data_IF_488552457808
#
_entry.id   IF_488552457808
#
_cell.length_a   1.000
_cell.length_b   1.000
_cell.length_c   1.000
_cell.angle_alpha   90.00
_cell.angle_beta   90.00
_cell.angle_gamma   90.00
#
_symmetry.space_group_name_H-M   'P 1'
#
loop_
_entity.id
_entity.type
_entity.pdbx_description
1 polymer ?
#
# COMPACT_ATOMS: atom_id res chain seq x y z
N UNK A 1 -9.57 91.82 -29.25
CA UNK A 1 -10.13 90.83 -27.66
C UNK A 1 -9.66 89.29 -28.00
N UNK A 2 -9.23 88.93 -26.87
CA UNK A 2 -8.29 87.69 -27.16
C UNK A 2 -9.57 86.66 -26.47
N UNK A 3 -10.24 85.84 -26.94
CA UNK A 3 -10.88 84.80 -26.08
C UNK A 3 -10.04 83.89 -25.71
N UNK A 4 -9.41 83.19 -24.49
CA UNK A 4 -9.21 81.93 -24.10
C UNK A 4 -10.43 81.14 -23.93
N UNK A 5 -10.18 79.73 -24.76
CA UNK A 5 -11.22 78.94 -24.14
C UNK A 5 -10.82 78.13 -23.36
N UNK A 6 -11.39 78.24 -22.07
CA UNK A 6 -11.18 77.43 -20.99
C UNK A 6 -11.86 76.13 -20.98
N UNK A 7 -10.33 75.20 -20.56
CA UNK A 7 -10.76 73.56 -20.98
C UNK A 7 -11.84 73.41 -19.97
N UNK A 8 -12.64 72.64 -19.58
CA UNK A 8 -13.43 72.14 -18.86
C UNK A 8 -12.81 70.97 -17.53
N UNK A 9 -12.82 71.65 -16.25
CA UNK A 9 -12.48 70.86 -15.12
C UNK A 9 -12.52 69.51 -15.22
N UNK A 10 -12.05 68.82 -15.39
CA UNK A 10 -12.56 67.39 -15.32
C UNK A 10 -12.65 67.34 -13.29
N UNK A 11 -14.30 66.24 -13.65
CA UNK A 11 -14.44 65.93 -12.05
C UNK A 11 -14.09 64.98 -11.53
N UNK A 12 -13.08 64.77 -11.33
CA UNK A 12 -12.57 63.65 -10.63
C UNK A 12 -13.45 62.96 -9.14
N UNK A 13 -14.53 62.33 -9.88
CA UNK A 13 -14.83 61.10 -8.86
C UNK A 13 -13.91 60.87 -7.53
N UNK A 14 -14.44 61.16 -6.22
CA UNK A 14 -13.83 60.62 -5.33
C UNK A 14 -13.82 59.16 -4.76
N UNK A 15 -14.58 58.49 -5.68
CA UNK A 15 -14.52 57.14 -5.33
C UNK A 15 -13.49 56.65 -6.35
N UNK A 16 -12.97 56.93 -7.30
CA UNK A 16 -11.85 56.51 -8.50
C UNK A 16 -10.25 56.54 -7.44
N UNK A 17 -10.11 57.54 -6.62
CA UNK A 17 -8.87 57.59 -6.17
C UNK A 17 -8.95 56.23 -5.36
N UNK A 18 -9.69 56.35 -4.95
CA UNK A 18 -9.61 54.66 -3.81
C UNK A 18 -9.04 53.49 -4.47
N UNK A 19 -9.43 53.29 -5.71
CA UNK A 19 -9.03 52.25 -6.29
C UNK A 19 -7.54 52.26 -6.56
N UNK A 20 -6.81 53.44 -7.18
CA UNK A 20 -5.76 53.29 -7.17
C UNK A 20 -4.70 53.29 -6.50
N UNK A 21 -5.10 52.85 -5.02
CA UNK A 21 -4.50 52.59 -3.40
C UNK A 21 -4.24 51.39 -3.39
N UNK A 22 -5.81 50.52 -4.79
CA UNK A 22 -5.52 49.06 -4.48
C UNK A 22 -4.28 48.16 -4.98
N UNK A 23 -2.89 48.46 -4.10
CA UNK A 23 -1.87 47.28 -4.48
C UNK A 23 -2.50 46.13 -4.11
N UNK A 24 -2.66 45.15 -5.74
CA UNK A 24 -2.40 43.82 -5.40
C UNK A 24 -0.62 43.29 -5.36
N UNK A 25 0.05 43.95 -4.34
CA UNK A 25 1.70 43.50 -4.37
C UNK A 25 1.43 42.36 -3.15
N UNK A 26 0.50 41.78 -2.67
CA UNK A 26 0.31 41.23 -1.15
C UNK A 26 -0.51 39.73 -2.23
N UNK A 27 0.57 39.45 -2.79
CA UNK A 27 0.44 37.72 -3.39
C UNK A 27 0.79 36.66 -2.38
N UNK A 28 0.28 35.64 -1.24
CA UNK A 28 1.21 34.88 -0.70
C UNK A 28 0.21 33.88 -1.34
N UNK A 29 1.77 33.20 -1.82
CA UNK A 29 2.34 31.92 -2.59
C UNK A 29 1.20 30.79 -1.56
N UNK A 30 0.11 30.57 -2.48
CA UNK A 30 -0.67 29.40 -2.00
C UNK A 30 0.25 27.99 -1.67
N UNK A 31 0.80 27.98 -0.66
CA UNK A 31 1.48 26.45 -0.17
C UNK A 31 0.43 24.82 -0.81
N UNK A 32 1.04 25.00 -2.40
CA UNK A 32 0.87 23.91 -2.69
C UNK A 32 1.25 22.48 -2.11
N UNK A 33 -0.32 21.52 -2.11
CA UNK A 33 -0.18 20.04 -1.41
C UNK A 33 0.90 19.20 -2.43
N UNK A 34 1.69 18.60 -2.07
CA UNK A 34 2.31 17.83 -2.79
C UNK A 34 1.05 16.51 -3.40
N UNK A 35 1.75 16.43 -5.06
CA UNK A 35 0.55 16.10 -5.73
C UNK A 35 0.13 14.13 -5.31
N UNK A 36 -1.20 14.37 -5.15
CA UNK A 36 -1.74 13.28 -4.48
C UNK A 36 -0.82 11.92 -5.38
N UNK A 37 -0.35 11.17 -4.74
CA UNK A 37 0.99 10.01 -5.26
C UNK A 37 -0.65 9.08 -6.20
N UNK A 38 0.09 9.22 -7.16
CA UNK A 38 -0.98 8.14 -8.19
C UNK A 38 -0.58 7.17 -8.02
N UNK A 39 -1.44 6.12 -7.60
CA UNK A 39 -1.74 4.65 -7.63
C UNK A 39 -1.93 3.96 -9.23
N UNK A 40 -0.69 2.76 -9.60
CA UNK A 40 -1.01 2.13 -10.61
C UNK A 40 -3.04 1.22 -10.09
N UNK A 41 -3.87 1.18 -10.73
CA UNK A 41 -4.58 0.51 -10.47
C UNK A 41 -4.94 -1.01 -10.60
N UNK A 42 -3.90 -1.47 -11.13
CA UNK A 42 -3.60 -3.02 -11.44
C UNK A 42 -2.29 -3.21 -10.13
N UNK A 43 -1.69 -2.65 -10.06
CA UNK A 43 -0.71 -3.23 -9.21
C UNK A 43 -0.37 -2.75 -7.60
N UNK A 44 -1.51 -1.36 -7.66
CA UNK A 44 -1.55 -0.65 -6.34
C UNK A 44 -0.37 -0.01 -5.85
N UNK A 45 0.80 -0.12 -6.19
CA UNK A 45 2.09 0.77 -6.32
C UNK A 45 1.81 1.93 -6.99
N UNK A 46 1.99 3.34 -6.63
CA UNK A 46 2.50 4.24 -6.60
C UNK A 46 3.60 4.66 -8.38
N UNK A 47 2.97 5.56 -8.92
CA UNK A 47 3.96 5.25 -9.97
C UNK A 47 5.46 5.80 -9.91
N UNK A 48 5.76 5.89 -11.40
CA UNK A 48 7.31 6.52 -11.00
C UNK A 48 7.88 5.93 -10.03
N UNK A 49 7.92 5.03 -8.67
CA UNK A 49 8.32 4.50 -7.61
C UNK A 49 9.64 3.78 -8.21
N UNK A 50 8.78 2.74 -8.70
CA UNK A 50 9.59 1.26 -9.79
C UNK A 50 9.99 1.59 -10.79
N UNK A 51 11.70 2.21 -10.49
CA UNK A 51 11.57 2.64 -12.04
C UNK A 51 11.91 2.34 -13.04
N UNK A 52 12.31 2.63 -14.10
CA UNK A 52 11.87 2.27 -15.68
C UNK A 52 11.64 0.67 -16.13
N UNK A 53 12.71 0.06 -15.55
CA UNK A 53 12.88 -1.03 -15.68
C UNK A 53 12.21 -2.40 -15.09
N UNK A 54 11.14 -1.93 -14.51
CA UNK A 54 10.01 -2.90 -14.09
C UNK A 54 9.60 -4.94 -14.52
N UNK A 55 10.75 -5.10 -15.70
CA UNK A 55 10.98 -5.84 -16.11
C UNK A 55 11.52 -7.23 -15.76
N UNK A 56 10.84 -8.13 -15.64
CA UNK A 56 11.49 -9.78 -15.15
C UNK A 56 12.98 -9.86 -16.08
N UNK A 57 13.90 -8.96 -15.87
CA UNK A 57 14.62 -9.62 -17.17
C UNK A 57 15.82 -10.43 -16.65
N UNK A 58 16.54 -10.90 -17.01
CA UNK A 58 18.12 -12.15 -16.96
C UNK A 58 18.90 -10.80 -16.22
N UNK A 59 19.24 -9.56 -16.91
CA UNK A 59 19.96 -8.73 -15.59
C UNK A 59 19.60 -8.34 -15.04
N UNK A 60 18.18 -7.67 -14.25
CA UNK A 60 17.63 -7.90 -13.16
C UNK A 60 17.54 -8.70 -12.12
N UNK A 61 17.48 -9.90 -12.91
CA UNK A 61 17.48 -11.31 -11.46
C UNK A 61 18.76 -11.46 -11.10
N UNK A 62 20.17 -11.13 -12.41
CA UNK A 62 21.37 -11.00 -12.07
C UNK A 62 22.04 -10.18 -11.09
N UNK A 63 21.22 -8.76 -11.01
CA UNK A 63 21.61 -8.17 -10.03
C UNK A 63 20.43 -8.24 -8.33
N UNK A 64 19.61 -8.71 -8.82
CA UNK A 64 19.26 -8.77 -7.25
C UNK A 64 19.77 -9.83 -6.92
N UNK A 65 20.10 -11.22 -7.29
CA UNK A 65 20.98 -12.24 -6.58
C UNK A 65 22.30 -11.89 -6.47
N UNK A 66 23.19 -11.00 -7.36
CA UNK A 66 24.35 -10.22 -6.84
C UNK A 66 23.65 -9.33 -5.42
N UNK A 67 22.92 -8.93 -5.29
CA UNK A 67 22.31 -8.35 -3.91
C UNK A 67 22.51 -8.61 -2.77
N UNK A 68 21.78 -9.89 -2.49
CA UNK A 68 21.01 -10.50 -1.85
C UNK A 68 22.54 -11.30 -1.18
N UNK A 69 23.42 -11.96 -1.86
CA UNK A 69 24.45 -12.16 -1.44
C UNK A 69 25.39 -11.67 -1.00
N UNK A 70 25.89 -10.46 -0.66
CA UNK A 70 25.74 -9.53 -0.60
C UNK A 70 25.25 -8.83 1.28
N UNK A 71 24.68 -9.23 1.37
CA UNK A 71 23.30 -9.04 2.86
C UNK A 71 23.41 -10.45 3.28
N UNK A 72 24.04 -11.32 3.18
CA UNK A 72 24.54 -12.72 4.09
C UNK A 72 24.94 -12.84 4.74
N UNK A 73 25.55 -11.46 5.79
CA UNK A 73 26.53 -11.58 7.02
C UNK A 73 25.40 -10.88 7.93
N UNK A 74 24.35 -11.74 8.11
CA UNK A 74 23.33 -11.33 9.58
C UNK A 74 22.82 -13.33 9.62
N UNK A 75 23.40 -13.87 10.38
CA UNK A 75 22.63 -15.01 10.96
C UNK A 75 21.26 -14.57 11.58
N UNK A 76 20.45 -14.72 10.11
CA UNK A 76 18.91 -14.78 10.58
C UNK A 76 18.57 -16.07 9.33
N UNK A 77 17.12 -16.93 10.08
CA UNK A 77 16.89 -17.90 9.74
C UNK A 77 16.03 -18.21 8.26
N UNK A 78 16.49 -18.03 7.61
CA UNK A 78 15.78 -17.82 5.85
C UNK A 78 15.17 -19.15 6.23
N UNK A 79 14.60 -19.54 6.99
CA UNK A 79 13.70 -21.34 6.47
C UNK A 79 12.30 -20.18 6.65
N UNK A 80 11.42 -19.90 5.10
CA UNK A 80 10.72 -19.85 4.75
C UNK A 80 9.67 -20.50 5.61
N UNK A 81 8.76 -20.06 6.15
CA UNK A 81 7.35 -20.80 6.45
C UNK A 81 6.80 -21.80 6.11
N UNK A 82 6.58 -21.50 4.79
CA UNK A 82 6.31 -22.72 3.71
C UNK A 82 7.06 -23.27 3.41
N UNK A 83 8.57 -23.77 2.93
CA UNK A 83 9.44 -24.41 3.06
C UNK A 83 9.60 -25.76 4.39
N UNK A 84 8.99 -25.25 5.64
CA UNK A 84 9.08 -26.04 6.78
C UNK A 84 8.11 -26.73 6.92
N UNK A 85 6.78 -26.71 6.05
CA UNK A 85 5.20 -27.32 6.17
C UNK A 85 5.71 -28.56 5.16
N UNK A 86 5.52 -28.07 3.64
CA UNK A 86 5.89 -29.13 2.95
C UNK A 86 6.87 -30.43 3.45
N UNK A 87 8.22 -29.82 3.72
CA UNK A 87 9.29 -30.83 4.29
C UNK A 87 8.94 -31.26 5.47
N UNK A 88 8.32 -30.96 6.25
CA UNK A 88 7.53 -32.17 7.84
C UNK A 88 6.75 -33.44 7.10
N UNK A 89 5.31 -32.75 6.14
CA UNK A 89 4.52 -34.05 5.60
C UNK A 89 5.21 -34.94 4.82
N UNK A 90 6.42 -34.33 4.25
CA UNK A 90 6.72 -35.89 3.04
C UNK A 90 8.08 -36.32 3.98
N UNK A 91 8.54 -36.00 5.08
CA UNK A 91 9.37 -36.59 5.88
C UNK A 91 8.67 -37.73 6.50
N UNK A 92 7.66 -37.51 7.23
CA UNK A 92 6.54 -38.21 8.06
C UNK A 92 5.53 -39.47 7.28
N UNK A 93 5.42 -39.14 6.16
CA UNK A 93 4.65 -39.80 5.07
C UNK A 93 5.42 -41.14 4.79
N UNK A 94 6.94 -40.47 4.32
CA UNK A 94 7.64 -41.34 3.72
C UNK A 94 7.68 -42.90 4.75
N UNK A 95 7.44 -43.98 4.68
CA UNK A 95 8.05 -45.45 5.42
C UNK A 95 8.91 -45.71 4.89
N UNK A 96 9.85 -45.87 6.38
CA UNK A 96 11.18 -46.78 6.11
C UNK A 96 11.13 -48.31 6.27
N UNK A 97 12.01 -48.81 5.50
CA UNK A 97 11.74 -50.47 5.01
C UNK A 97 11.87 -51.05 6.27
N UNK A 98 12.56 -50.46 7.12
CA UNK A 98 13.38 -51.27 8.50
C UNK A 98 13.21 -50.52 9.46
N UNK A 99 12.03 -50.03 9.34
CA UNK A 99 11.23 -49.36 11.02
C UNK A 99 10.99 -50.52 12.42
N UNK A 100 11.66 -50.05 13.08
CA UNK A 100 11.63 -50.92 14.49
C UNK A 100 9.92 -50.62 14.96
N UNK A 101 9.41 -51.94 15.82
CA UNK A 101 7.78 -51.79 16.12
C UNK A 101 7.63 -49.85 16.80
N UNK A 102 8.67 -49.41 18.13
CA UNK A 102 8.77 -48.35 18.56
C UNK A 102 8.71 -47.61 17.73
N UNK A 103 9.53 -47.34 16.45
CA UNK A 103 9.63 -46.11 15.87
C UNK A 103 8.30 -46.07 15.00
N UNK A 104 7.95 -47.16 14.03
CA UNK A 104 6.56 -47.23 13.68
C UNK A 104 5.14 -46.47 14.38
N UNK A 105 5.08 -46.76 15.67
CA UNK A 105 4.53 -46.26 16.72
C UNK A 105 4.56 -44.65 16.87
N UNK A 106 5.72 -44.17 16.81
CA UNK A 106 6.09 -43.08 16.97
C UNK A 106 5.61 -42.25 15.88
N UNK A 107 5.96 -42.72 14.35
CA UNK A 107 5.75 -42.04 13.25
C UNK A 107 4.12 -42.22 12.62
N UNK A 108 3.41 -42.86 13.22
CA UNK A 108 2.23 -43.48 13.71
C UNK A 108 1.16 -42.39 14.29
N UNK A 109 1.99 -41.95 15.43
CA UNK A 109 1.39 -40.93 16.33
C UNK A 109 2.32 -39.24 15.54
N UNK A 110 3.07 -39.09 15.41
CA UNK A 110 3.41 -37.71 14.84
C UNK A 110 2.54 -37.56 13.68
N UNK A 111 2.15 -38.48 12.73
CA UNK A 111 1.30 -37.81 11.65
C UNK A 111 -0.07 -38.13 11.74
N UNK A 112 -0.46 -38.43 13.24
CA UNK A 112 -1.75 -38.23 13.71
C UNK A 112 -1.96 -36.79 14.61
N UNK A 113 -0.70 -36.31 15.21
CA UNK A 113 -0.46 -34.75 16.08
C UNK A 113 -0.66 -33.96 14.41
N UNK A 114 0.31 -34.36 13.54
CA UNK A 114 0.23 -33.10 12.49
C UNK A 114 -1.08 -32.97 11.68
N UNK A 115 -1.73 -34.31 11.45
CA UNK A 115 -3.39 -34.01 11.28
C UNK A 115 -4.03 -32.93 11.78
N UNK A 116 -4.20 -33.62 12.97
CA UNK A 116 -4.83 -32.76 13.83
C UNK A 116 -4.27 -31.27 14.40
N UNK A 117 -3.54 -30.93 14.62
CA UNK A 117 -2.85 -29.36 14.56
C UNK A 117 -3.37 -29.00 12.88
N UNK A 118 -2.93 -28.96 11.68
CA UNK A 118 -4.07 -28.64 10.36
C UNK A 118 -5.36 -28.73 10.39
N UNK A 119 -6.00 -29.49 11.56
CA UNK A 119 -7.36 -29.38 11.37
C UNK A 119 -8.05 -28.20 12.09
N UNK A 120 -7.03 -27.82 13.46
CA UNK A 120 -7.22 -26.65 14.02
C UNK A 120 -6.38 -25.45 13.85
N UNK A 121 -5.78 -25.19 12.97
CA UNK A 121 -4.83 -24.18 12.26
C UNK A 121 -6.27 -24.17 11.11
N UNK A 122 -6.65 -24.74 10.22
CA UNK A 122 -7.33 -24.58 9.11
C UNK A 122 -8.77 -24.21 9.41
N UNK A 123 -9.28 -24.72 10.74
CA UNK A 123 -10.11 -23.83 11.61
C UNK A 123 -10.60 -22.45 12.16
N UNK A 124 -9.31 -22.53 12.62
CA UNK A 124 -9.12 -21.15 13.01
C UNK A 124 -8.82 -20.03 11.91
N UNK A 125 -7.88 -20.32 11.06
CA UNK A 125 -8.01 -19.34 10.02
C UNK A 125 -9.49 -19.02 8.98
N UNK A 126 -10.20 -20.22 9.27
CA UNK A 126 -11.60 -20.30 8.52
C UNK A 126 -11.97 -19.26 9.73
N UNK A 127 -12.30 -19.24 10.64
CA UNK A 127 -13.22 -18.73 11.75
C UNK A 127 -12.22 -17.26 11.35
N UNK A 128 -11.00 -16.86 11.42
CA UNK A 128 -10.45 -15.28 11.36
C UNK A 128 -11.20 -14.59 9.57
N UNK A 129 -10.99 -15.50 9.03
CA UNK A 129 -11.40 -15.07 7.60
C UNK A 129 -12.89 -14.53 7.53
N UNK A 130 -13.53 -15.41 8.07
CA UNK A 130 -15.06 -15.16 8.33
C UNK A 130 -15.41 -13.78 9.30
N UNK A 131 -14.90 -13.78 10.48
CA UNK A 131 -14.86 -12.69 11.42
C UNK A 131 -14.41 -11.04 10.49
N UNK A 132 -13.03 -11.16 9.65
CA UNK A 132 -12.95 -10.12 9.15
C UNK A 132 -13.74 -9.83 8.16
N UNK A 133 -14.34 -10.83 7.02
CA UNK A 133 -15.56 -10.37 6.01
C UNK A 133 -16.79 -9.79 6.57
N UNK A 134 -17.42 -9.99 8.09
CA UNK A 134 -18.03 -9.47 8.48
C UNK A 134 -17.71 -8.17 9.16
N UNK A 135 -16.37 -7.95 9.93
CA UNK A 135 -15.91 -6.51 9.85
C UNK A 135 -16.13 -5.16 8.46
N UNK A 136 -15.93 -6.10 7.46
CA UNK A 136 -15.56 -5.14 6.31
C UNK A 136 -16.74 -5.15 5.76
N UNK A 137 -17.62 -5.91 5.74
CA UNK A 137 -18.98 -5.51 5.37
C UNK A 137 -19.73 -4.47 6.06
N UNK A 138 -19.28 -4.49 7.45
CA UNK A 138 -19.80 -3.52 7.97
C UNK A 138 -19.11 -2.17 7.77
N UNK A 139 -17.92 -2.08 8.04
CA UNK A 139 -17.04 -0.78 7.36
C UNK A 139 -17.87 -0.18 6.36
N UNK A 140 -18.07 -1.33 5.42
CA UNK A 140 -18.62 -0.88 3.60
C UNK A 140 -20.00 -0.44 3.62
N UNK A 141 -20.93 -1.12 4.46
CA UNK A 141 -22.25 -0.52 4.87
C UNK A 141 -22.20 0.53 5.46
N UNK A 142 -21.20 1.50 6.42
CA UNK A 142 -21.47 2.21 7.22
C UNK A 142 -20.67 3.57 6.02
N UNK A 143 -19.58 3.23 5.17
CA UNK A 143 -19.20 4.25 4.20
C UNK A 143 -20.38 4.75 2.97
N UNK A 144 -20.92 3.72 2.91
CA UNK A 144 -22.02 4.20 2.05
C UNK A 144 -23.11 5.15 2.35
N UNK A 145 -23.66 4.67 3.73
CA UNK A 145 -24.31 5.53 4.49
C UNK A 145 -23.61 6.88 4.77
N UNK A 146 -22.46 6.80 5.28
CA UNK A 146 -22.07 8.02 6.10
C UNK A 146 -20.85 9.24 5.32
N UNK A 147 -20.59 8.18 3.82
CA UNK A 147 -19.42 9.20 3.13
C UNK A 147 -20.02 9.56 1.98
N UNK A 148 -21.61 9.99 1.83
CA UNK A 148 -22.09 10.71 0.94
C UNK A 148 -21.74 12.19 1.15
N UNK A 149 -20.63 12.20 0.09
CA UNK A 149 -21.11 14.11 0.02
C UNK A 149 -20.09 14.98 0.42
N UNK A 150 -18.42 14.77 0.09
CA UNK A 150 -17.79 15.86 -0.33
C UNK A 150 -18.18 16.33 -2.05
N UNK A 151 -19.07 17.17 -2.50
CA UNK A 151 -19.12 17.81 -3.34
C UNK A 151 -18.28 19.23 -3.34
N UNK A 152 -16.98 19.30 -3.72
CA UNK A 152 -16.66 20.44 -3.79
C UNK A 152 -16.96 21.09 -5.34
N UNK A 153 -17.62 22.10 -5.29
CA UNK A 153 -18.14 23.06 -6.07
C UNK A 153 -17.05 23.61 -6.67
#
# INVERSE_FOLDING_TARGET
>A
MMTVEVEPKERWDCETILSTYSNLYNHPKLIEEPKKIAINAKTGIPKDTLGKDNKLTLKTLAKFNAQQEHDNSSDDDGHTQAETVLSTLSVLSIRPKDESPEEKKERKRLLKEYRKERRIEKKANKEAFKEEKKRQEKIMLNNKNNVQGNKIF
#
